data_IF_539854632116
#
_entry.id   IF_539854632116
#
_cell.length_a   1.000
_cell.length_b   1.000
_cell.length_c   1.000
_cell.angle_alpha   90.00
_cell.angle_beta   90.00
_cell.angle_gamma   90.00
#
_symmetry.space_group_name_H-M   'P 1'
#
loop_
_entity.id
_entity.type
_entity.pdbx_description
1 polymer ?
#
# COMPACT_ATOMS: atom_id res chain seq x y z
N UNK A 1 -11.32 -10.05 -12.19
CA UNK A 1 -11.10 -9.53 -10.78
C UNK A 1 -12.52 -9.85 -10.00
N UNK A 2 -12.80 -10.14 -8.42
CA UNK A 2 -13.16 -10.79 -7.14
C UNK A 2 -13.55 -9.70 -6.44
N UNK A 3 -14.89 -9.01 -6.02
CA UNK A 3 -15.04 -8.53 -4.91
C UNK A 3 -16.14 -9.88 -3.80
N UNK A 4 -15.93 -9.56 -2.48
CA UNK A 4 -16.15 -10.12 -1.46
C UNK A 4 -16.87 -9.21 -0.51
N UNK A 5 -17.74 -9.13 -0.30
CA UNK A 5 -18.36 -7.62 0.25
C UNK A 5 -19.36 -8.47 1.49
N UNK A 6 -18.92 -8.29 2.88
CA UNK A 6 -19.19 -8.77 3.90
C UNK A 6 -19.97 -7.73 4.89
N UNK A 7 -20.25 -6.29 4.30
CA UNK A 7 -20.47 -5.09 5.02
C UNK A 7 -21.51 -4.36 4.38
N UNK A 8 -21.88 -3.08 5.11
CA UNK A 8 -22.48 -2.26 4.11
C UNK A 8 -22.09 -1.01 3.72
N UNK A 9 -22.26 -0.17 3.08
CA UNK A 9 -21.69 1.34 2.20
C UNK A 9 -20.01 1.42 1.86
N UNK A 10 -19.80 0.05 1.66
CA UNK A 10 -18.22 -0.31 0.94
C UNK A 10 -18.54 0.62 -0.68
N UNK A 11 -17.59 1.07 -1.00
CA UNK A 11 -17.50 1.60 -2.32
C UNK A 11 -16.21 1.14 -3.30
N UNK A 12 -16.18 0.68 -4.42
CA UNK A 12 -14.95 0.24 -5.28
C UNK A 12 -15.15 1.39 -6.79
N UNK A 13 -13.95 2.64 -6.93
CA UNK A 13 -14.26 3.25 -8.10
C UNK A 13 -12.94 2.64 -9.30
N UNK A 14 -13.22 2.16 -10.30
CA UNK A 14 -12.43 1.58 -11.12
C UNK A 14 -12.27 2.01 -12.36
N UNK A 15 -11.78 2.65 -12.63
CA UNK A 15 -12.15 3.22 -14.51
C UNK A 15 -11.97 2.20 -15.39
N UNK A 16 -12.64 2.31 -16.81
CA UNK A 16 -12.67 1.24 -17.49
C UNK A 16 -11.25 1.26 -18.33
N UNK A 17 -10.31 2.21 -18.18
CA UNK A 17 -9.12 1.76 -18.91
C UNK A 17 -8.22 0.90 -17.85
N UNK A 18 -8.54 0.77 -16.49
CA UNK A 18 -8.07 -0.07 -15.62
C UNK A 18 -7.52 -1.46 -15.97
N UNK A 19 -6.53 -2.08 -15.72
CA UNK A 19 -5.98 -3.17 -16.25
C UNK A 19 -6.27 -4.41 -14.69
N UNK A 20 -7.51 -4.91 -14.39
CA UNK A 20 -7.20 -5.47 -13.35
C UNK A 20 -7.42 -7.30 -13.25
N UNK A 21 -6.24 -7.53 -13.76
CA UNK A 21 -6.43 -9.66 -14.38
C UNK A 21 -6.82 -10.46 -13.22
N UNK A 22 -6.47 -10.41 -12.20
CA UNK A 22 -6.84 -11.42 -11.27
C UNK A 22 -6.96 -10.50 -9.94
N UNK A 23 -7.52 -9.39 -9.61
CA UNK A 23 -7.61 -8.15 -8.38
C UNK A 23 -9.06 -8.79 -7.26
N UNK A 24 -8.01 -9.52 -6.37
CA UNK A 24 -9.17 -9.92 -5.09
C UNK A 24 -9.18 -8.58 -3.96
N UNK A 25 -10.99 -8.10 -3.88
CA UNK A 25 -11.25 -7.40 -3.05
C UNK A 25 -11.99 -7.68 -2.30
N UNK A 26 -11.44 -7.19 -0.77
CA UNK A 26 -12.27 -8.05 0.83
C UNK A 26 -12.53 -7.04 1.70
N UNK A 27 -13.77 -6.93 1.70
CA UNK A 27 -14.35 -5.76 2.77
C UNK A 27 -14.93 -6.76 3.91
N UNK A 28 -14.74 -6.56 4.85
CA UNK A 28 -15.04 -7.59 6.38
C UNK A 28 -15.76 -5.89 7.46
N UNK A 29 -15.76 -5.04 6.84
CA UNK A 29 -16.42 -3.73 8.02
C UNK A 29 -16.86 -3.00 6.84
N UNK A 30 -17.92 -1.69 7.61
CA UNK A 30 -18.31 -0.87 6.30
C UNK A 30 -17.96 0.27 6.19
N UNK A 31 -18.74 1.00 5.58
CA UNK A 31 -18.21 2.32 4.79
C UNK A 31 -16.77 2.28 4.46
N UNK A 32 -16.23 1.27 3.87
CA UNK A 32 -15.09 1.67 3.07
C UNK A 32 -14.96 1.79 1.72
N UNK A 33 -14.03 2.61 1.33
CA UNK A 33 -13.76 3.01 0.32
C UNK A 33 -12.25 2.57 -1.08
N UNK A 34 -12.85 2.50 -1.25
CA UNK A 34 -11.30 1.65 -2.40
C UNK A 34 -11.60 2.62 -4.09
N UNK A 35 -10.54 3.69 -4.36
CA UNK A 35 -10.66 4.34 -5.51
C UNK A 35 -8.84 3.94 -6.22
N UNK A 36 -9.49 3.01 -7.92
CA UNK A 36 -8.39 3.37 -8.68
C UNK A 36 -8.15 4.31 -9.72
N UNK A 37 -7.05 4.96 -10.01
CA UNK A 37 -7.17 5.51 -11.05
C UNK A 37 -6.49 5.13 -12.25
N UNK A 38 -7.01 6.06 -13.43
CA UNK A 38 -6.71 5.47 -14.36
C UNK A 38 -5.35 5.00 -15.19
N UNK A 39 -5.81 4.05 -15.95
CA UNK A 39 -4.55 3.55 -16.78
C UNK A 39 -3.33 2.68 -15.69
N UNK A 40 -4.10 2.48 -14.24
CA UNK A 40 -3.34 1.04 -13.56
C UNK A 40 -3.48 0.28 -14.38
N UNK A 41 -1.89 -0.94 -14.04
CA UNK A 41 -2.13 -2.26 -14.38
C UNK A 41 -2.04 -3.10 -12.99
N UNK A 42 -2.95 -3.62 -12.22
CA UNK A 42 -3.10 -4.21 -11.41
C UNK A 42 -2.31 -5.83 -11.66
N UNK A 43 -1.66 -6.72 -12.18
CA UNK A 43 -1.50 -7.33 -12.62
C UNK A 43 -1.24 -8.54 -11.86
N UNK A 44 -1.80 -10.03 -12.09
CA UNK A 44 -2.30 -11.27 -11.75
C UNK A 44 -2.63 -11.25 -9.91
N UNK A 45 -3.11 -12.10 -9.17
CA UNK A 45 -3.33 -12.68 -7.73
C UNK A 45 -3.23 -11.44 -7.04
N UNK A 46 -3.48 -9.90 -7.73
CA UNK A 46 -3.13 -9.01 -6.41
C UNK A 46 -4.45 -9.06 -5.27
N UNK A 47 -4.46 -8.50 -4.09
CA UNK A 47 -4.97 -8.75 -2.77
C UNK A 47 -5.03 -7.22 -2.02
N UNK A 48 -6.82 -6.97 -2.04
CA UNK A 48 -7.08 -5.64 -1.10
C UNK A 48 -7.60 -6.19 0.15
N UNK A 49 -7.11 -6.40 0.93
CA UNK A 49 -8.25 -6.43 2.47
C UNK A 49 -8.53 -5.66 3.15
N UNK A 50 -9.45 -4.99 3.20
CA UNK A 50 -9.88 -3.97 3.96
C UNK A 50 -10.98 -4.24 5.51
N UNK A 51 -10.05 -4.22 6.49
CA UNK A 51 -10.88 -4.62 7.54
C UNK A 51 -11.43 -3.62 8.34
N UNK A 52 -12.48 -3.88 8.67
CA UNK A 52 -12.75 -2.64 10.10
C UNK A 52 -13.70 -1.58 9.18
N UNK A 53 -14.05 -0.53 9.76
CA UNK A 53 -15.37 0.13 8.81
C UNK A 53 -14.17 1.07 8.91
N UNK A 54 -14.79 2.19 7.74
CA UNK A 54 -14.16 3.66 7.63
C UNK A 54 -13.14 3.78 6.82
N UNK A 55 -12.60 3.12 6.33
CA UNK A 55 -11.17 2.64 5.80
C UNK A 55 -10.90 3.21 4.43
N UNK A 56 -9.87 3.98 3.91
CA UNK A 56 -9.49 4.55 2.62
C UNK A 56 -8.43 4.41 2.12
N UNK A 57 -8.59 3.44 0.96
CA UNK A 57 -7.49 3.36 -0.11
C UNK A 57 -7.44 3.87 -1.61
N UNK A 58 -6.05 4.74 -1.59
CA UNK A 58 -6.54 5.39 -2.97
C UNK A 58 -5.30 5.22 -3.67
N UNK A 59 -5.24 4.90 -5.20
CA UNK A 59 -4.50 4.35 -6.09
C UNK A 59 -4.54 5.50 -7.02
N UNK A 60 -3.45 6.44 -6.90
CA UNK A 60 -3.65 7.39 -8.34
C UNK A 60 -3.27 6.58 -9.56
N UNK A 61 -3.44 7.69 -10.43
CA UNK A 61 -3.19 6.83 -11.94
C UNK A 61 -2.23 6.18 -12.04
N UNK A 62 -1.91 5.79 -13.50
CA UNK A 62 -0.74 4.80 -13.68
C UNK A 62 0.21 3.82 -12.97
N UNK A 63 -0.57 3.74 -11.97
CA UNK A 63 0.45 2.51 -11.21
C UNK A 63 0.30 1.34 -11.26
N UNK A 64 1.71 0.65 -11.49
CA UNK A 64 1.78 -1.11 -11.74
C UNK A 64 1.46 -1.56 -10.36
N UNK A 65 1.08 -2.72 -9.77
CA UNK A 65 1.17 -3.31 -9.15
C UNK A 65 1.48 -4.86 -10.32
N UNK A 66 2.74 -5.38 -9.94
CA UNK A 66 2.74 -6.76 -10.89
C UNK A 66 2.35 -7.88 -9.79
N UNK A 67 3.09 -8.95 -9.87
CA UNK A 67 1.96 -10.49 -8.96
C UNK A 67 2.28 -10.14 -7.25
N UNK A 68 1.13 -10.56 -6.84
CA UNK A 68 1.11 -11.17 -5.38
C UNK A 68 1.20 -9.57 -4.78
N UNK A 69 0.83 -8.57 -4.90
CA UNK A 69 0.88 -7.54 -4.28
C UNK A 69 0.10 -7.69 -3.25
N UNK A 70 -0.24 -6.98 -2.06
CA UNK A 70 -0.82 -7.19 -0.86
C UNK A 70 -0.93 -6.04 -0.36
N UNK A 71 -2.57 -5.44 -0.05
CA UNK A 71 -2.42 -4.26 0.61
C UNK A 71 -3.60 -4.60 1.77
N UNK A 72 -3.05 -4.22 3.08
CA UNK A 72 -4.04 -4.75 4.29
C UNK A 72 -4.26 -3.41 5.24
N UNK A 73 -5.59 -2.78 5.14
CA UNK A 73 -5.83 -1.93 5.92
C UNK A 73 -6.87 -2.06 7.28
N UNK A 74 -6.56 -1.66 7.92
CA UNK A 74 -7.80 -1.62 9.65
C UNK A 74 -8.13 -0.25 10.05
N UNK A 75 -9.19 -0.25 10.95
CA UNK A 75 -9.28 0.41 12.16
C UNK A 75 -9.40 1.94 11.39
N UNK A 76 -10.35 2.06 9.82
CA UNK A 76 -10.71 3.40 9.69
C UNK A 76 -9.38 4.02 9.31
N UNK A 77 -8.43 3.21 8.76
CA UNK A 77 -7.26 4.09 8.10
C UNK A 77 -7.43 4.51 6.51
N UNK A 78 -6.15 5.32 6.44
CA UNK A 78 -5.85 6.06 4.94
C UNK A 78 -4.89 5.22 4.05
N UNK A 79 -4.62 4.75 3.40
CA UNK A 79 -3.78 4.46 2.46
C UNK A 79 -3.54 5.12 1.17
N UNK A 80 -2.85 6.34 0.62
CA UNK A 80 -2.43 6.66 -0.84
C UNK A 80 -1.09 5.99 -1.02
N UNK A 81 -1.44 6.00 -2.73
CA UNK A 81 -0.45 5.50 -3.63
C UNK A 81 -0.85 6.66 -4.64
N UNK A 82 1.03 7.33 -4.92
CA UNK A 82 0.79 7.98 -5.61
C UNK A 82 1.31 7.98 -7.16
N UNK A 83 0.89 8.41 -7.97
CA UNK A 83 0.75 8.11 -9.65
C UNK A 83 2.27 7.90 -10.47
N UNK A 84 2.54 6.64 -11.58
CA UNK A 84 3.67 6.59 -12.17
C UNK A 84 4.25 5.49 -10.72
N UNK A 85 3.83 5.15 -10.22
CA UNK A 85 4.35 4.28 -8.77
C UNK A 85 4.60 2.34 -9.71
N UNK A 86 5.77 1.75 -8.92
CA UNK A 86 5.48 0.49 -9.69
C UNK A 86 5.93 -0.28 -8.30
N UNK A 87 5.09 -1.13 -8.05
CA UNK A 87 5.33 -2.13 -7.02
C UNK A 87 5.79 -3.14 -7.73
N UNK A 88 6.72 -3.66 -7.50
CA UNK A 88 6.79 -5.62 -7.90
C UNK A 88 6.72 -6.47 -7.22
N UNK A 89 6.62 -7.64 -7.51
CA UNK A 89 6.13 -8.74 -7.07
C UNK A 89 6.34 -9.30 -5.80
N UNK A 90 5.42 -9.73 -4.97
CA UNK A 90 5.06 -9.77 -3.52
C UNK A 90 5.14 -8.87 -2.69
N UNK A 91 5.07 -7.11 -2.84
CA UNK A 91 5.57 -5.93 -2.28
C UNK A 91 3.81 -6.29 -0.99
N UNK A 92 4.40 -5.91 0.32
CA UNK A 92 3.12 -6.16 0.99
C UNK A 92 2.77 -4.64 1.62
N UNK A 93 1.66 -3.98 2.00
CA UNK A 93 1.88 -2.76 2.60
C UNK A 93 0.39 -2.75 3.80
N UNK A 94 1.12 -2.51 4.80
CA UNK A 94 -0.11 -2.75 5.63
C UNK A 94 -0.37 -1.27 7.28
N UNK A 95 -1.38 -0.82 6.86
CA UNK A 95 -2.07 0.05 8.09
C UNK A 95 -2.07 -0.21 9.54
N UNK A 96 -2.74 -1.43 9.57
CA UNK A 96 -2.52 -1.92 11.03
C UNK A 96 -1.87 -3.35 11.33
N UNK A 97 -2.10 -4.05 11.92
CA UNK A 97 -1.08 -5.63 12.27
C UNK A 97 -2.42 -6.69 12.99
N UNK A 98 -3.50 -6.19 13.03
CA UNK A 98 -4.79 -6.96 13.24
C UNK A 98 -5.05 -7.59 14.26
N UNK A 99 -4.59 -7.75 15.10
CA UNK A 99 -4.31 -7.79 16.80
C UNK A 99 -3.36 -7.30 17.62
N UNK A 100 -4.01 -6.82 18.71
CA UNK A 100 -4.23 -5.69 19.67
C UNK A 100 -3.16 -6.37 20.55
N UNK A 101 -1.74 -5.03 21.00
CA UNK A 101 -0.83 -5.36 22.16
C UNK A 101 -1.32 -4.03 23.01
N UNK A 102 -0.63 -4.76 24.53
CA UNK A 102 -1.16 -3.70 25.43
C UNK A 102 -0.24 -3.61 26.15
N UNK A 103 0.29 -2.92 26.91
CA UNK A 103 1.61 -2.70 27.34
C UNK A 103 0.89 -3.22 29.44
N UNK A 104 2.22 -3.27 30.37
CA UNK A 104 1.92 -3.28 31.74
C UNK A 104 0.95 -2.99 32.05
N UNK A 105 0.05 -1.35 31.66
CA UNK A 105 -0.66 -1.00 32.54
C UNK A 105 -1.94 -0.81 31.49
N UNK A 106 -2.07 -1.62 30.90
CA UNK A 106 -3.50 -2.17 29.49
C UNK A 106 -3.97 -0.68 29.04
N UNK A 107 -2.44 0.10 28.53
CA UNK A 107 -2.32 1.02 27.13
C UNK A 107 -2.37 -0.10 26.46
N UNK A 108 -2.75 0.03 24.61
CA UNK A 108 -2.85 -0.15 23.75
C UNK A 108 -1.88 0.41 23.02
N UNK A 109 -0.50 -0.16 22.85
CA UNK A 109 0.50 0.78 22.15
C UNK A 109 0.74 0.43 20.48
N UNK A 110 -0.42 -0.29 19.97
CA UNK A 110 0.14 -0.68 18.42
C UNK A 110 -1.43 -0.28 17.24
N UNK A 111 -1.89 1.33 17.82
CA UNK A 111 -2.67 1.69 17.01
C UNK A 111 -2.42 1.30 15.46
N UNK A 112 -3.57 1.62 14.80
CA UNK A 112 -3.31 1.50 12.90
C UNK A 112 -2.68 2.91 12.79
N UNK A 113 -2.29 3.23 11.61
CA UNK A 113 -1.64 4.46 10.97
C UNK A 113 -1.33 4.45 9.93
N UNK A 114 -1.81 5.83 9.10
CA UNK A 114 -1.77 5.95 7.56
C UNK A 114 -0.50 5.59 6.87
N UNK A 115 -0.64 5.02 5.95
CA UNK A 115 0.39 5.20 4.81
C UNK A 115 0.24 6.03 3.50
N UNK A 116 1.33 7.11 2.90
CA UNK A 116 1.63 7.29 2.01
C UNK A 116 2.45 7.44 1.32
N UNK A 117 2.48 6.85 0.06
CA UNK A 117 3.51 6.64 -0.95
C UNK A 117 3.29 7.59 -2.04
N UNK A 118 4.09 8.66 -2.39
CA UNK A 118 4.52 9.70 -3.09
C UNK A 118 4.09 8.92 -5.01
N UNK A 119 4.65 10.48 -5.49
CA UNK A 119 4.37 9.60 -6.72
C UNK A 119 5.95 9.32 -7.39
N UNK A 120 5.78 8.39 -8.33
CA UNK A 120 7.07 7.85 -8.92
C UNK A 120 8.02 6.66 -8.37
N UNK A 121 6.98 6.29 -7.30
CA UNK A 121 7.80 5.61 -6.31
C UNK A 121 8.53 3.87 -6.77
N UNK A 122 9.52 3.39 -6.90
CA UNK A 122 9.27 2.30 -7.17
C UNK A 122 9.69 1.10 -5.97
N UNK A 123 8.60 0.54 -5.37
CA UNK A 123 9.00 -0.58 -4.84
C UNK A 123 9.52 -2.13 -4.99
N UNK A 124 10.95 -2.66 -4.88
CA UNK A 124 11.31 -4.24 -5.41
C UNK A 124 10.63 -5.44 -4.56
N UNK A 125 10.87 -6.01 -5.40
CA UNK A 125 10.05 -7.50 -4.82
C UNK A 125 10.32 -7.78 -3.51
N UNK A 126 9.26 -8.23 -3.28
CA UNK A 126 8.74 -8.48 -1.68
C UNK A 126 9.05 -7.79 -0.12
N UNK A 127 9.17 -6.33 -0.84
CA UNK A 127 9.70 -5.31 0.07
C UNK A 127 7.57 -4.74 1.04
N UNK A 128 8.38 -4.39 2.31
CA UNK A 128 7.45 -4.79 3.17
C UNK A 128 7.24 -2.78 3.87
N UNK A 129 5.95 -2.40 3.77
CA UNK A 129 5.68 -0.91 4.40
C UNK A 129 4.79 -0.99 5.08
N UNK A 130 5.33 -0.69 6.48
CA UNK A 130 4.74 -1.16 7.51
C UNK A 130 3.75 0.72 7.62
N UNK A 131 2.53 0.56 8.77
CA UNK A 131 2.22 1.29 9.65
C UNK A 131 3.06 2.98 9.70
N UNK A 132 2.13 3.62 9.55
CA UNK A 132 2.40 5.20 9.99
C UNK A 132 3.82 5.78 9.01
N UNK A 133 4.10 5.14 8.03
CA UNK A 133 5.27 5.83 7.18
C UNK A 133 4.46 6.79 5.84
N UNK A 134 5.60 7.45 5.28
CA UNK A 134 5.61 7.66 4.56
C UNK A 134 6.81 7.55 3.47
N UNK A 135 6.47 7.56 1.86
CA UNK A 135 7.87 7.33 1.08
C UNK A 135 7.29 8.45 0.01
N UNK A 136 8.91 9.26 0.19
CA UNK A 136 8.30 10.56 -0.88
C UNK A 136 8.50 9.93 -2.38
N UNK A 137 8.34 11.80 -3.08
CA UNK A 137 8.82 10.83 -4.93
C UNK A 137 9.87 10.75 -4.77
N UNK A 138 9.66 9.81 -6.70
CA UNK A 138 10.81 9.98 -6.99
C UNK A 138 11.97 8.65 -6.32
N UNK A 139 11.00 8.15 -5.42
CA UNK A 139 12.19 7.24 -4.04
C UNK A 139 12.24 5.68 -4.33
N UNK A 140 13.32 4.71 -3.99
CA UNK A 140 13.59 3.32 -4.52
C UNK A 140 13.39 2.60 -3.50
N UNK A 141 12.58 1.77 -3.24
CA UNK A 141 12.99 0.83 -2.24
C UNK A 141 13.09 -0.12 -2.91
N UNK A 142 14.71 -0.93 -2.29
CA UNK A 142 15.23 -1.59 -2.45
C UNK A 142 14.53 -3.43 -2.47
N UNK A 143 14.49 -4.28 -3.13
CA UNK A 143 14.27 -5.59 -2.93
C UNK A 143 14.10 -6.10 -1.26
N UNK A 144 13.16 -6.78 -0.59
CA UNK A 144 13.65 -7.59 0.50
C UNK A 144 13.47 -6.38 1.72
N UNK A 145 12.76 -5.12 1.09
CA UNK A 145 13.22 -4.00 2.65
C UNK A 145 12.34 -4.12 3.59
N UNK A 146 12.31 -3.94 4.48
CA UNK A 146 11.16 -3.63 4.98
C UNK A 146 11.44 -1.92 5.69
N UNK A 147 10.56 -0.90 5.34
CA UNK A 147 9.99 0.36 5.61
C UNK A 147 9.36 0.69 7.01
N UNK A 148 10.00 1.15 8.08
CA UNK A 148 9.27 1.24 9.43
C UNK A 148 9.48 2.72 9.81
N UNK A 149 10.18 3.42 8.92
CA UNK A 149 10.44 5.18 8.97
C UNK A 149 10.09 5.62 7.96
N UNK A 150 9.67 6.86 7.98
CA UNK A 150 9.85 7.89 6.54
C UNK A 150 10.69 8.10 5.68
N UNK A 151 10.58 7.47 4.64
CA UNK A 151 11.95 8.09 3.20
C UNK A 151 11.37 9.17 2.76
N UNK A 152 12.34 9.86 2.44
CA UNK A 152 12.53 11.09 1.83
C UNK A 152 12.44 10.84 0.21
N UNK A 153 12.40 12.11 -0.58
CA UNK A 153 12.03 11.99 -1.68
C UNK A 153 13.68 11.53 -2.14
N UNK A 154 13.41 11.32 -3.38
CA UNK A 154 14.69 11.14 -4.54
C UNK A 154 15.67 10.22 -3.83
N UNK A 155 15.51 9.40 -3.45
CA UNK A 155 16.64 8.27 -3.00
C UNK A 155 16.35 7.06 -2.47
N UNK A 156 17.39 5.77 -2.73
CA UNK A 156 17.14 4.46 -2.58
C UNK A 156 17.48 4.36 -0.91
N UNK A 157 16.28 3.36 -0.67
CA UNK A 157 16.34 2.97 0.95
C UNK A 157 16.68 1.21 0.80
N UNK A 158 17.50 0.47 1.51
CA UNK A 158 17.31 -0.81 1.57
C UNK A 158 17.42 -1.43 2.81
N UNK A 159 17.21 -2.67 3.15
CA UNK A 159 17.09 -3.53 4.37
C UNK A 159 16.13 -3.27 5.47
N UNK A 160 16.28 -4.21 6.65
CA UNK A 160 15.47 -4.66 7.57
C UNK A 160 16.04 -4.22 8.99
N UNK A 161 15.91 -2.94 9.24
CA UNK A 161 14.76 -1.92 8.48
C UNK A 161 15.25 -1.55 7.89
N UNK A 162 14.77 -0.37 6.65
CA UNK A 162 15.69 -0.06 5.49
C UNK A 162 16.03 1.02 6.21
N UNK A 163 17.25 1.64 5.50
CA UNK A 163 17.91 2.42 5.76
C UNK A 163 18.16 3.37 4.47
N UNK A 164 18.62 4.51 4.23
CA UNK A 164 18.84 5.37 2.93
C UNK A 164 19.93 5.39 2.65
N UNK A 165 20.72 4.67 1.93
CA UNK A 165 22.22 4.72 1.02
C UNK A 165 22.15 5.54 -0.08
N UNK A 166 21.39 6.40 -0.64
CA UNK A 166 21.83 6.90 -1.85
C UNK A 166 20.65 8.04 -1.86
N UNK A 167 21.14 9.56 -1.95
CA UNK A 167 20.08 10.61 -1.93
C UNK A 167 20.54 10.95 -3.28
N UNK A 168 19.45 11.98 -4.27
CA UNK A 168 19.65 12.89 -4.80
C UNK A 168 19.46 11.95 -6.61
N UNK A 169 19.15 11.12 -6.50
CA UNK A 169 18.89 9.70 -7.31
C UNK A 169 17.44 10.05 -8.74
N UNK A 170 17.47 9.52 -9.56
CA UNK A 170 16.61 9.70 -10.85
C UNK A 170 16.03 8.06 -11.12
N UNK A 171 15.11 7.87 -11.51
CA UNK A 171 15.17 6.39 -12.15
C UNK A 171 14.08 5.84 -13.12
N UNK A 172 14.38 6.12 -14.20
CA UNK A 172 13.27 5.24 -15.41
C UNK A 172 12.87 4.01 -15.04
N UNK A 173 11.67 3.70 -16.19
CA UNK A 173 11.27 2.72 -16.35
C UNK A 173 11.71 2.35 -18.01
N UNK A 174 12.46 0.94 -17.82
CA UNK A 174 12.71 0.58 -19.66
C UNK A 174 11.60 1.16 -20.53
#
# INVERSE_FOLDING_TARGET
>A
MKIKDYGKGNSVRIPRNTRCDDLRIIFKGNNNVVRIGEGCELKNTNMLYIQDDGNELIISDHVIFDQDVSIVLGEGTRCEIGSNSIFAKGVRIRTCDQHFIYDSQNHRINTSKAIYIGNHVWCGASAIIMKGVSIGNGSVIGMDTMVTKNIPDNCIAVGKPAKVIKNKIYWKEY
#
